data_IF_615381136117
#
_entry.id   IF_615381136117
#
_cell.length_a   1.000
_cell.length_b   1.000
_cell.length_c   1.000
_cell.angle_alpha   90.00
_cell.angle_beta   90.00
_cell.angle_gamma   90.00
#
_symmetry.space_group_name_H-M   'P 1'
#
loop_
_entity.id
_entity.type
_entity.pdbx_description
1 polymer ?
#
# COMPACT_ATOMS: atom_id res chain seq x y z
N UNK A 1 6.17 15.40 0.21
CA UNK A 1 7.42 14.40 1.45
C UNK A 1 8.54 13.76 1.01
N UNK A 2 9.18 13.13 0.24
CA UNK A 2 10.62 13.02 0.06
C UNK A 2 11.52 14.20 -0.16
N UNK A 3 11.00 15.73 -0.78
CA UNK A 3 11.93 16.67 -0.29
C UNK A 3 11.85 17.57 0.83
N UNK A 4 10.92 17.49 1.79
CA UNK A 4 10.32 17.58 2.87
C UNK A 4 11.27 16.97 4.08
N UNK A 5 11.30 15.45 4.05
CA UNK A 5 12.18 15.08 4.68
C UNK A 5 14.10 15.22 4.49
N UNK A 6 14.34 16.32 4.05
CA UNK A 6 15.75 16.72 4.05
C UNK A 6 15.64 17.91 4.31
N UNK A 7 14.14 18.98 4.30
CA UNK A 7 14.33 19.96 4.45
C UNK A 7 14.39 20.41 5.29
N UNK A 8 15.20 21.69 5.60
CA UNK A 8 15.46 22.62 6.98
C UNK A 8 13.82 23.12 7.35
N UNK A 9 13.49 22.25 8.93
CA UNK A 9 12.66 22.74 9.44
C UNK A 9 11.14 21.61 9.56
N UNK A 10 9.63 22.08 9.87
CA UNK A 10 8.47 21.43 10.02
C UNK A 10 8.39 21.87 8.88
N UNK A 11 7.14 20.48 8.01
CA UNK A 11 6.35 20.48 6.97
C UNK A 11 4.97 20.09 7.34
N UNK A 12 4.67 20.89 7.13
CA UNK A 12 3.09 20.14 6.93
C UNK A 12 1.96 20.08 5.89
N UNK A 13 1.66 18.91 5.46
CA UNK A 13 1.14 18.75 4.00
C UNK A 13 -0.17 18.11 4.43
N UNK A 14 -1.08 18.87 4.09
CA UNK A 14 -2.76 19.39 4.07
C UNK A 14 -3.61 18.33 2.80
N UNK A 15 -4.51 17.95 3.18
CA UNK A 15 -5.32 17.02 1.41
C UNK A 15 -4.34 16.43 1.01
N UNK A 16 -3.39 15.42 1.72
CA UNK A 16 -2.89 14.64 1.00
C UNK A 16 -3.61 13.24 0.46
N UNK A 17 -2.48 12.47 -0.17
CA UNK A 17 -3.09 11.26 -1.41
C UNK A 17 -2.88 10.16 0.41
N UNK A 18 -3.64 9.54 0.14
CA UNK A 18 -3.91 8.15 1.06
C UNK A 18 -3.78 6.61 0.33
N UNK A 19 -4.09 6.40 -0.57
CA UNK A 19 -2.75 5.75 -1.22
C UNK A 19 -2.16 4.91 -0.52
N UNK A 20 -2.02 3.45 -0.86
CA UNK A 20 -0.69 2.79 0.28
C UNK A 20 0.45 3.00 -0.30
N UNK A 21 0.65 3.08 -1.75
CA UNK A 21 2.40 3.62 -2.24
C UNK A 21 2.42 4.60 -1.68
N UNK A 22 1.18 5.90 -0.98
CA UNK A 22 2.17 6.90 -0.20
C UNK A 22 2.56 6.30 1.25
N UNK A 23 2.22 5.14 1.94
CA UNK A 23 1.83 4.76 2.85
C UNK A 23 3.48 4.19 3.23
N UNK A 24 3.95 3.39 2.17
CA UNK A 24 4.83 2.39 2.01
C UNK A 24 5.59 3.63 1.87
N UNK A 25 6.34 4.61 0.40
CA UNK A 25 7.04 5.62 1.01
C UNK A 25 7.16 5.88 2.21
N UNK A 26 6.02 6.13 2.64
CA UNK A 26 6.51 6.97 4.34
C UNK A 26 7.39 6.08 4.99
N UNK A 27 6.98 4.84 5.29
CA UNK A 27 7.37 3.73 5.91
C UNK A 27 8.90 3.50 5.56
N UNK A 28 9.26 3.46 4.05
CA UNK A 28 10.56 3.21 3.26
C UNK A 28 11.70 4.44 4.22
N UNK A 29 10.98 5.74 4.16
CA UNK A 29 11.87 6.97 4.16
C UNK A 29 11.78 6.85 5.76
N UNK A 30 10.82 6.18 6.57
CA UNK A 30 11.14 6.25 8.25
C UNK A 30 12.20 5.75 8.33
N UNK A 31 12.52 4.22 7.64
CA UNK A 31 13.28 3.52 7.71
C UNK A 31 14.77 4.07 7.57
N UNK A 32 15.00 4.89 6.69
CA UNK A 32 16.26 5.71 6.42
C UNK A 32 16.55 6.90 7.02
N UNK A 33 15.29 6.88 8.30
CA UNK A 33 15.76 7.64 9.64
C UNK A 33 14.88 8.75 9.13
N UNK A 34 14.03 8.94 7.86
CA UNK A 34 13.05 10.53 8.12
C UNK A 34 12.34 10.47 9.49
N UNK A 35 11.31 11.77 10.09
CA UNK A 35 10.84 11.87 10.61
C UNK A 35 9.37 12.27 9.95
N UNK A 36 8.85 11.25 9.98
CA UNK A 36 7.08 11.01 9.36
C UNK A 36 6.32 10.79 9.69
N UNK A 37 4.76 11.70 10.18
CA UNK A 37 4.08 11.22 10.84
C UNK A 37 2.47 11.80 10.17
N UNK A 38 1.88 11.00 10.59
CA UNK A 38 0.24 10.61 9.76
C UNK A 38 -0.26 10.23 8.68
N UNK A 39 1.18 9.03 8.27
CA UNK A 39 1.01 8.65 6.78
C UNK A 39 -0.40 7.88 6.68
N UNK A 40 -1.00 7.57 5.49
CA UNK A 40 -2.55 7.45 5.59
C UNK A 40 -3.62 7.97 6.18
N UNK A 41 -3.38 9.67 6.61
CA UNK A 41 -4.44 10.44 7.07
C UNK A 41 -4.02 11.27 6.02
N UNK A 42 -5.63 12.55 6.06
CA UNK A 42 -5.53 13.60 5.12
C UNK A 42 -4.14 14.70 5.50
N UNK A 43 -3.70 14.59 6.53
CA UNK A 43 -2.31 15.28 7.47
C UNK A 43 -0.96 14.31 7.35
N UNK A 44 -0.01 15.16 6.70
CA UNK A 44 1.76 14.47 7.25
C UNK A 44 2.30 15.59 7.86
N UNK A 45 2.75 15.28 8.84
CA UNK A 45 3.77 16.26 9.58
C UNK A 45 5.20 15.46 9.12
N UNK A 46 6.37 16.38 8.84
CA UNK A 46 6.85 16.05 8.24
C UNK A 46 8.35 17.08 9.20
N UNK A 47 9.46 16.45 10.06
CA UNK A 47 10.65 17.42 10.75
C UNK A 47 11.90 16.93 9.97
N UNK A 48 12.29 17.53 8.79
CA UNK A 48 13.37 17.69 8.06
C UNK A 48 14.83 17.16 9.00
N UNK A 49 15.38 16.10 8.13
CA UNK A 49 17.05 15.57 8.72
C UNK A 49 17.98 16.01 7.98
N UNK A 50 19.16 16.13 8.40
CA UNK A 50 20.17 16.52 7.86
C UNK A 50 20.87 15.57 7.02
N UNK A 51 20.46 14.44 6.88
CA UNK A 51 20.67 13.22 6.46
C UNK A 51 19.46 12.17 6.44
N UNK A 52 19.43 11.29 5.15
CA UNK A 52 19.15 9.84 5.77
C UNK A 52 20.26 8.69 5.59
N UNK A 53 19.69 7.27 6.22
CA UNK A 53 20.62 6.62 5.35
C UNK A 53 20.14 5.47 4.73
N UNK A 54 20.90 4.75 4.67
CA UNK A 54 20.49 3.30 3.44
C UNK A 54 19.74 2.33 4.58
N UNK A 55 18.59 1.37 4.06
CA UNK A 55 17.92 0.98 4.50
C UNK A 55 17.39 -0.54 3.21
N UNK A 56 17.28 -1.85 4.03
CA UNK A 56 16.79 -2.38 3.13
C UNK A 56 15.13 -2.90 3.68
N UNK A 57 14.50 -2.54 2.66
CA UNK A 57 12.82 -2.76 2.58
C UNK A 57 12.13 -3.40 1.60
N UNK A 58 11.50 -4.36 2.13
CA UNK A 58 10.34 -4.68 1.13
C UNK A 58 9.37 -4.10 0.30
N UNK A 59 9.26 -3.78 -0.54
CA UNK A 59 7.95 -2.99 -1.40
C UNK A 59 6.82 -4.31 -0.65
N UNK A 60 5.52 -3.51 -0.71
CA UNK A 60 4.48 -4.06 -0.25
C UNK A 60 3.81 -4.86 -1.78
N UNK A 61 3.05 -5.79 -1.73
CA UNK A 61 2.34 -6.00 -3.16
C UNK A 61 1.73 -5.21 -3.67
N UNK A 62 1.75 -5.42 -5.59
CA UNK A 62 0.42 -4.77 -6.47
C UNK A 62 -0.53 -5.13 -6.21
N UNK A 63 -1.61 -4.52 -5.93
CA UNK A 63 -2.94 -4.57 -5.23
C UNK A 63 -3.68 -4.59 -7.03
N UNK A 64 -2.94 -3.71 -8.03
CA UNK A 64 -3.65 -3.27 -9.19
C UNK A 64 -3.65 -4.68 -10.42
N UNK A 65 -1.90 -5.18 -9.77
CA UNK A 65 -1.72 -6.88 -11.02
C UNK A 65 -3.00 -7.72 -9.93
N UNK A 66 -2.82 -8.08 -8.71
CA UNK A 66 -3.66 -8.72 -8.10
C UNK A 66 -4.82 -9.08 -8.56
N UNK A 67 -5.80 -7.89 -8.80
CA UNK A 67 -7.09 -7.10 -8.94
C UNK A 67 -7.21 -7.53 -10.36
N UNK A 68 -5.75 -7.37 -11.32
CA UNK A 68 -5.89 -7.66 -13.10
C UNK A 68 -6.31 -9.04 -12.92
N UNK A 69 -5.66 -9.83 -12.22
CA UNK A 69 -5.49 -11.29 -12.32
C UNK A 69 -7.17 -12.00 -11.72
N UNK A 70 -7.52 -11.16 -10.69
CA UNK A 70 -8.71 -11.39 -9.98
C UNK A 70 -9.83 -11.32 -10.83
N UNK A 71 -10.08 -10.49 -11.82
CA UNK A 71 -10.57 -10.38 -12.66
C UNK A 71 -10.71 -11.16 -14.01
N UNK A 72 -9.45 -11.08 -14.45
CA UNK A 72 -9.04 -12.71 -15.24
C UNK A 72 -9.68 -13.77 -14.85
N UNK A 73 -9.37 -14.23 -13.45
CA UNK A 73 -10.22 -15.27 -13.19
C UNK A 73 -11.66 -15.30 -13.12
N UNK A 74 -12.18 -14.45 -12.74
CA UNK A 74 -13.42 -14.63 -12.64
C UNK A 74 -14.23 -14.17 -14.92
N UNK A 75 -13.64 -13.39 -15.30
CA UNK A 75 -14.16 -13.67 -16.71
C UNK A 75 -13.97 -14.99 -17.96
N UNK A 76 -12.96 -16.13 -17.50
CA UNK A 76 -12.53 -16.73 -17.83
C UNK A 76 -13.08 -18.09 -16.65
N UNK A 77 -13.66 -17.96 -15.70
CA UNK A 77 -14.36 -18.66 -15.01
C UNK A 77 -13.19 -19.93 -14.13
N UNK A 78 -12.17 -19.45 -14.21
CA UNK A 78 -10.56 -20.16 -13.84
C UNK A 78 -10.72 -20.25 -12.43
N UNK A 79 -10.23 -21.17 -11.65
CA UNK A 79 -9.74 -21.28 -10.05
C UNK A 79 -8.46 -20.61 -10.09
N UNK A 80 -7.67 -19.44 -9.48
CA UNK A 80 -6.11 -19.61 -9.45
C UNK A 80 -6.03 -18.82 -7.62
N UNK A 81 -4.90 -19.29 -7.46
CA UNK A 81 -4.45 -18.31 -6.12
C UNK A 81 -3.44 -17.48 -6.51
N UNK A 82 -3.71 -16.94 -5.51
CA UNK A 82 -2.38 -15.31 -5.98
C UNK A 82 -2.06 -15.00 -4.64
N UNK A 83 -0.71 -14.95 -4.72
CA UNK A 83 0.15 -14.37 -3.44
C UNK A 83 1.68 -14.13 -4.02
N UNK A 84 2.05 -12.86 -3.34
CA UNK A 84 1.30 -12.74 -2.43
C UNK A 84 0.50 -11.28 -2.20
N UNK A 85 -0.53 -11.60 -1.28
CA UNK A 85 -1.58 -10.18 -1.69
C UNK A 85 -1.61 -10.08 -0.35
N UNK A 86 -2.28 -8.32 -0.02
CA UNK A 86 -2.67 -8.25 1.54
C UNK A 86 -4.40 -7.53 1.25
N UNK A 87 -5.19 -8.83 1.49
CA UNK A 87 -6.76 -8.80 1.26
C UNK A 87 -7.18 -7.74 2.23
N UNK A 88 -6.74 -6.92 2.44
CA UNK A 88 -7.39 -5.87 3.31
C UNK A 88 -7.14 -4.41 2.26
N UNK A 89 -6.25 -4.51 1.75
CA UNK A 89 -5.85 -3.41 0.45
C UNK A 89 -6.74 -3.43 -0.89
N UNK A 90 -7.41 -4.68 -1.01
CA UNK A 90 -8.33 -5.00 -1.93
C UNK A 90 -9.28 -5.69 -1.56
N UNK A 91 -10.08 -4.87 -0.41
CA UNK A 91 -10.98 -5.60 0.06
C UNK A 91 -12.84 -5.31 -0.46
N UNK A 92 -12.60 -3.36 -1.20
CA UNK A 92 -13.49 -3.28 -2.35
C UNK A 92 -13.33 -4.18 -3.26
N UNK A 93 -12.60 -4.37 -3.89
CA UNK A 93 -12.62 -5.01 -5.10
C UNK A 93 -13.13 -6.66 -5.01
N UNK A 94 -12.59 -7.06 -3.86
CA UNK A 94 -13.21 -8.86 -3.21
C UNK A 94 -14.77 -8.25 -3.12
N UNK A 95 -15.34 -7.71 -2.05
CA UNK A 95 -16.61 -7.20 -2.22
C UNK A 95 -17.45 -7.21 -3.53
N UNK A 96 -16.60 -6.95 -4.98
CA UNK A 96 -17.85 -6.41 -6.05
C UNK A 96 -17.18 -7.71 -6.68
N UNK A 97 -16.71 -8.88 -6.60
CA UNK A 97 -16.47 -9.61 -7.31
C UNK A 97 -17.43 -10.54 -6.68
N UNK A 98 -17.01 -10.69 -4.95
CA UNK A 98 -18.41 -11.82 -4.58
C UNK A 98 -19.60 -11.49 -4.57
N UNK A 99 -19.72 -10.14 -4.71
CA UNK A 99 -21.42 -9.67 -4.99
C UNK A 99 -21.76 -9.95 -6.77
N UNK A 100 -20.84 -10.33 -7.31
CA UNK A 100 -21.17 -10.47 -8.50
C UNK A 100 -21.26 -12.06 -9.13
N UNK A 101 -20.92 -12.85 -7.73
CA UNK A 101 -21.01 -14.22 -7.50
C UNK A 101 -19.47 -15.07 -7.50
N UNK A 102 -18.45 -13.96 -7.86
CA UNK A 102 -17.16 -14.85 -7.83
C UNK A 102 -16.81 -15.77 -6.13
N UNK A 103 -16.87 -16.85 -5.64
CA UNK A 103 -16.14 -17.29 -4.57
C UNK A 103 -14.58 -16.93 -4.21
N UNK A 104 -14.79 -16.11 -3.34
CA UNK A 104 -12.94 -15.61 -2.67
C UNK A 104 -12.95 -16.41 -1.66
N UNK A 105 -11.84 -16.81 -1.40
CA UNK A 105 -11.23 -17.98 -0.12
C UNK A 105 -9.79 -17.25 0.65
N UNK A 106 -9.75 -16.77 1.47
CA UNK A 106 -8.60 -16.20 2.08
C UNK A 106 -7.84 -17.69 2.78
N UNK A 107 -6.88 -18.41 2.15
CA UNK A 107 -6.10 -19.67 2.82
C UNK A 107 -4.85 -19.07 3.89
N UNK A 108 -4.58 -17.96 3.81
CA UNK A 108 -3.63 -17.21 4.93
C UNK A 108 -3.52 -15.61 4.58
N UNK A 109 -3.15 -15.24 5.87
CA UNK A 109 -3.09 -13.70 5.62
C UNK A 109 -2.40 -12.97 4.16
N UNK A 110 -1.78 -14.01 3.69
CA UNK A 110 -1.16 -12.84 2.21
C UNK A 110 -1.45 -13.99 1.01
N UNK A 111 -2.35 -14.67 1.17
CA UNK A 111 -2.85 -15.60 0.03
C UNK A 111 -4.78 -15.68 -0.11
N UNK A 112 -5.08 -15.44 -1.58
CA UNK A 112 -6.39 -15.84 -2.21
C UNK A 112 -6.26 -16.60 -3.10
N UNK A 113 -7.26 -17.60 -3.12
CA UNK A 113 -7.80 -18.19 -4.04
C UNK A 113 -9.17 -18.00 -4.33
#
# INVERSE_FOLDING_TARGET
>A
MMAASLAKGNTVLSNVAQELEVIDLAHFLTRCGASIRGAGTHELYISGRGQLYGSCYSIMPDRIEAGSFMLAAAITRSCISLSPIIPSTISCLIERLSSAGCKIVSYTDDTLE
#
